data_IF_679693154109
#
_entry.id   IF_679693154109
#
_cell.length_a   1.000
_cell.length_b   1.000
_cell.length_c   1.000
_cell.angle_alpha   90.00
_cell.angle_beta   90.00
_cell.angle_gamma   90.00
#
_symmetry.space_group_name_H-M   'P 1'
#
loop_
_entity.id
_entity.type
_entity.pdbx_description
1 polymer ?
#
# COMPACT_ATOMS: atom_id res chain seq x y z
N UNK A 1 2.04 -29.01 32.68
CA UNK A 1 2.87 -27.81 31.74
C UNK A 1 2.11 -28.19 30.09
N UNK A 2 0.84 -27.25 30.28
CA UNK A 2 0.28 -27.42 29.55
C UNK A 2 -0.17 -25.96 28.83
N UNK A 3 -0.46 -25.55 27.85
CA UNK A 3 -0.08 -23.86 27.24
C UNK A 3 -1.81 -24.07 26.52
N UNK A 4 -2.60 -23.88 27.02
CA UNK A 4 -4.16 -23.81 26.28
C UNK A 4 -3.84 -22.76 25.40
N UNK A 5 -4.74 -23.20 23.64
CA UNK A 5 -5.10 -22.58 23.03
C UNK A 5 -4.38 -21.79 21.96
N UNK A 6 -3.37 -22.48 21.75
CA UNK A 6 -2.90 -22.25 20.54
C UNK A 6 -3.87 -22.38 18.78
N UNK A 7 -5.03 -21.64 18.29
CA UNK A 7 -5.36 -21.77 17.50
C UNK A 7 -4.87 -21.90 16.17
N UNK A 8 -3.87 -23.01 14.94
CA UNK A 8 -3.97 -23.16 14.47
C UNK A 8 -4.74 -22.80 13.31
N UNK A 9 -4.70 -21.91 12.15
CA UNK A 9 -5.37 -21.74 11.10
C UNK A 9 -4.82 -22.80 9.54
N UNK A 10 -5.04 -23.55 9.32
CA UNK A 10 -4.50 -24.27 8.39
C UNK A 10 -4.98 -24.04 7.47
N UNK A 11 -4.41 -23.17 6.50
CA UNK A 11 -4.78 -22.86 4.97
C UNK A 11 -4.30 -23.50 4.02
N UNK A 12 -4.59 -23.67 2.85
CA UNK A 12 -4.52 -24.57 1.31
C UNK A 12 -3.01 -23.58 1.23
N UNK A 13 -1.78 -24.32 1.11
CA UNK A 13 -0.49 -23.59 0.35
C UNK A 13 -0.94 -23.74 -0.66
N UNK A 14 -1.16 -22.22 -1.17
CA UNK A 14 -1.11 -21.81 -2.64
C UNK A 14 0.47 -21.77 -2.95
N UNK A 15 1.47 -22.55 -3.77
CA UNK A 15 2.13 -22.57 -4.45
C UNK A 15 2.94 -21.72 -5.22
N UNK A 16 1.61 -20.66 -5.27
CA UNK A 16 2.24 -19.53 -6.06
C UNK A 16 1.56 -18.35 -5.35
N UNK A 17 2.23 -17.14 -5.14
CA UNK A 17 1.55 -15.95 -4.35
C UNK A 17 1.13 -14.84 -5.68
N UNK A 18 0.58 -14.12 -5.25
CA UNK A 18 -0.03 -13.36 -6.15
C UNK A 18 1.55 -12.12 -6.45
N UNK A 19 2.52 -11.70 -5.83
CA UNK A 19 3.84 -11.03 -6.51
C UNK A 19 4.64 -12.17 -6.98
N UNK A 20 4.86 -13.61 -7.09
CA UNK A 20 5.64 -14.18 -8.43
C UNK A 20 4.01 -14.22 -9.64
N UNK A 21 3.26 -14.05 -9.39
CA UNK A 21 1.78 -14.12 -10.98
C UNK A 21 2.23 -12.74 -11.59
N UNK A 22 2.89 -11.58 -10.83
CA UNK A 22 2.36 -9.99 -11.20
C UNK A 22 3.75 -10.06 -11.56
N UNK A 23 4.80 -10.71 -11.16
CA UNK A 23 5.91 -10.45 -11.71
C UNK A 23 5.98 -10.81 -13.39
N UNK A 24 5.31 -11.45 -14.04
CA UNK A 24 4.91 -11.84 -15.26
C UNK A 24 4.50 -10.81 -16.08
N UNK A 25 5.13 -10.54 -17.30
CA UNK A 25 4.36 -9.88 -18.19
C UNK A 25 3.13 -9.72 -18.18
N UNK A 26 2.26 -9.17 -17.96
CA UNK A 26 0.86 -8.98 -17.59
C UNK A 26 -0.09 -7.89 -17.94
N UNK A 27 -1.09 -8.72 -19.35
CA UNK A 27 -1.73 -7.73 -19.55
C UNK A 27 -2.54 -6.37 -18.44
N UNK A 28 -2.90 -5.26 -18.76
CA UNK A 28 -3.56 -4.20 -18.02
C UNK A 28 -4.71 -5.08 -17.78
N UNK A 29 -5.12 -5.04 -18.48
CA UNK A 29 -6.87 -5.68 -18.13
C UNK A 29 -6.67 -7.47 -17.44
N UNK A 30 -5.57 -7.87 -17.49
CA UNK A 30 -5.66 -9.10 -16.49
C UNK A 30 -5.38 -8.70 -14.98
N UNK A 31 -4.54 -7.86 -14.77
CA UNK A 31 -4.22 -7.17 -13.83
C UNK A 31 -5.36 -6.15 -13.00
N UNK A 32 -6.26 -5.47 -13.33
CA UNK A 32 -7.51 -5.29 -13.32
C UNK A 32 -8.11 -5.74 -12.62
N UNK A 33 -8.87 -7.11 -13.22
CA UNK A 33 -9.19 -8.27 -13.37
C UNK A 33 -8.64 -9.24 -12.24
N UNK A 34 -7.80 -9.14 -12.13
CA UNK A 34 -6.93 -10.02 -10.62
C UNK A 34 -7.14 -8.69 -9.76
N UNK A 35 -7.20 -7.37 -9.11
CA UNK A 35 -7.12 -6.88 -8.52
C UNK A 35 -8.80 -6.64 -7.91
N UNK A 36 -9.98 -6.73 -9.03
CA UNK A 36 -11.12 -6.70 -8.52
C UNK A 36 -11.34 -7.85 -8.25
N UNK A 37 -10.96 -8.60 -8.52
CA UNK A 37 -11.19 -10.05 -7.89
C UNK A 37 -10.84 -10.24 -6.22
N UNK A 38 -9.54 -9.53 -6.14
CA UNK A 38 -8.80 -9.22 -4.73
C UNK A 38 -9.85 -8.68 -3.73
N UNK A 39 -10.00 -7.49 -4.56
CA UNK A 39 -11.50 -6.89 -3.61
C UNK A 39 -12.27 -7.17 -3.18
N UNK A 40 -13.34 -7.90 -4.77
CA UNK A 40 -14.40 -8.54 -4.06
C UNK A 40 -14.37 -9.88 -3.20
N UNK A 41 -12.97 -10.20 -2.97
CA UNK A 41 -12.60 -11.24 -1.63
C UNK A 41 -12.74 -10.74 -0.64
N UNK A 42 -11.83 -9.26 0.04
CA UNK A 42 -11.65 -8.60 0.59
C UNK A 42 -12.66 -7.83 1.06
N UNK A 43 -13.90 -7.29 0.55
CA UNK A 43 -15.45 -7.07 0.60
C UNK A 43 -16.32 -7.97 1.34
N UNK A 44 -15.98 -9.57 0.44
CA UNK A 44 -16.77 -10.21 1.02
C UNK A 44 -16.11 -10.92 2.47
N UNK A 45 -15.37 -10.61 2.95
CA UNK A 45 -14.57 -11.32 4.23
C UNK A 45 -14.59 -10.10 5.50
N UNK A 46 -15.62 -9.04 5.16
CA UNK A 46 -15.48 -7.92 6.31
C UNK A 46 -15.87 -7.94 7.26
N UNK A 47 -15.05 -8.30 8.56
CA UNK A 47 -15.29 -7.27 9.63
C UNK A 47 -14.30 -7.23 10.00
N UNK A 48 -12.80 -7.18 9.31
CA UNK A 48 -11.99 -6.81 10.24
C UNK A 48 -10.53 -6.10 9.42
N UNK A 49 -11.24 -4.88 8.59
CA UNK A 49 -10.30 -3.39 8.49
C UNK A 49 -8.69 -4.06 8.18
N UNK A 50 -8.40 -5.45 7.40
CA UNK A 50 -7.04 -5.55 6.90
C UNK A 50 -6.67 -4.99 5.42
N UNK A 51 -5.70 -4.11 5.53
CA UNK A 51 -5.18 -2.89 5.11
C UNK A 51 -4.04 -3.77 4.14
N UNK A 52 -4.59 -4.37 3.14
CA UNK A 52 -3.27 -4.70 2.23
C UNK A 52 -2.95 -4.08 1.21
N UNK A 53 -2.51 -2.61 1.51
CA UNK A 53 -2.18 -2.14 0.61
C UNK A 53 -0.97 -1.94 -0.33
N UNK A 54 -0.14 -2.97 -0.16
CA UNK A 54 0.99 -3.04 -1.17
C UNK A 54 0.72 -4.38 -2.39
N UNK A 55 -0.40 -4.76 -2.66
CA UNK A 55 -0.48 -5.88 -3.60
C UNK A 55 -1.10 -4.81 -4.91
N UNK A 56 -1.82 -3.14 -4.75
CA UNK A 56 -2.90 -3.02 -5.32
C UNK A 56 -1.90 -1.99 -6.62
N UNK A 57 -1.09 -1.32 -6.10
CA UNK A 57 0.22 -0.94 -6.39
C UNK A 57 1.02 -1.84 -7.46
N UNK A 58 1.58 -2.91 -6.92
CA UNK A 58 2.42 -3.72 -7.67
C UNK A 58 1.56 -4.17 -9.24
N UNK A 59 0.23 -4.61 -8.66
CA UNK A 59 -0.28 -5.34 -10.04
C UNK A 59 -0.32 -3.93 -10.87
N UNK A 60 -0.51 -3.03 -10.32
CA UNK A 60 -0.78 -1.80 -11.40
C UNK A 60 0.12 -1.10 -12.61
N UNK A 61 1.41 -0.80 -11.77
CA UNK A 61 2.66 -0.50 -12.01
C UNK A 61 3.33 -1.46 -12.38
N UNK A 62 3.14 -2.64 -12.27
CA UNK A 62 4.11 -3.70 -12.78
C UNK A 62 5.61 -3.37 -11.96
N UNK A 63 5.58 -1.78 -10.93
CA UNK A 63 7.17 -1.68 -10.42
C UNK A 63 6.83 -1.90 -9.19
N UNK A 64 7.39 -2.88 -8.25
CA UNK A 64 7.64 -3.02 -6.82
C UNK A 64 8.12 -1.27 -6.40
N UNK A 65 7.20 -0.11 -6.58
CA UNK A 65 7.48 1.30 -5.65
C UNK A 65 8.08 1.14 -4.83
N UNK A 66 7.78 0.37 -3.37
CA UNK A 66 8.26 -0.21 -2.02
C UNK A 66 9.38 -0.98 -2.24
N UNK A 67 9.36 -2.04 -3.06
CA UNK A 67 10.70 -3.36 -3.15
C UNK A 67 11.86 -2.14 -3.08
N UNK A 68 12.81 -2.26 -1.89
CA UNK A 68 14.10 -2.45 -1.79
C UNK A 68 14.82 -3.37 -2.00
N UNK A 69 15.55 -3.22 -2.99
CA UNK A 69 17.07 -4.04 -3.45
C UNK A 69 18.04 -4.34 -2.50
N UNK A 70 19.01 -4.86 -2.01
CA UNK A 70 19.69 -5.42 -1.35
C UNK A 70 21.40 -4.22 -1.92
N UNK A 71 21.16 -3.95 -3.06
CA UNK A 71 22.44 -2.85 -3.56
C UNK A 71 21.75 -1.71 -3.03
N UNK A 72 20.73 -1.18 -2.60
CA UNK A 72 20.47 0.16 -2.35
C UNK A 72 20.44 0.37 -1.55
N UNK A 73 21.12 -0.21 -0.01
CA UNK A 73 21.18 -0.16 1.36
C UNK A 73 22.60 0.02 1.57
N UNK A 74 22.45 0.89 2.15
CA UNK A 74 24.24 1.95 2.57
C UNK A 74 23.90 0.65 4.53
N UNK A 75 25.69 0.79 4.22
CA UNK A 75 25.66 0.21 5.31
C UNK A 75 25.24 0.17 6.38
N UNK A 76 24.25 -0.45 7.49
CA UNK A 76 23.12 -0.01 9.03
C UNK A 76 22.06 0.38 8.76
N UNK A 77 21.54 0.58 6.96
CA UNK A 77 20.18 1.27 6.90
C UNK A 77 19.31 -0.40 6.95
N UNK A 78 17.96 0.01 7.47
CA UNK A 78 16.69 -0.77 7.98
C UNK A 78 16.29 -0.69 6.17
N UNK A 79 15.76 -1.52 5.46
CA UNK A 79 14.77 -2.02 4.96
C UNK A 79 13.19 -1.02 5.26
N UNK A 80 12.71 -1.12 6.30
CA UNK A 80 11.83 -0.90 6.69
C UNK A 80 11.99 0.42 6.55
N UNK A 81 13.13 1.44 6.91
CA UNK A 81 12.89 2.47 7.36
C UNK A 81 12.72 3.51 5.54
N UNK A 82 13.39 2.49 4.41
CA UNK A 82 13.53 2.90 3.42
C UNK A 82 12.13 3.04 2.89
N UNK A 83 11.10 1.62 2.76
CA UNK A 83 9.72 1.43 2.87
C UNK A 83 9.12 2.36 3.23
N UNK A 84 9.08 2.94 4.64
CA UNK A 84 8.16 3.89 5.38
C UNK A 84 8.51 5.24 4.44
N UNK A 85 9.87 6.01 4.19
CA UNK A 85 10.15 6.85 3.55
C UNK A 85 9.39 6.49 2.16
N UNK A 86 8.97 5.70 1.22
CA UNK A 86 8.86 5.88 0.10
C UNK A 86 7.11 5.89 0.41
N UNK A 87 6.29 5.26 1.25
CA UNK A 87 5.08 5.22 1.87
C UNK A 87 4.99 6.33 1.78
N UNK A 88 5.60 7.34 2.41
CA UNK A 88 5.12 8.75 2.97
C UNK A 88 5.72 9.50 1.78
N UNK A 89 6.71 9.80 0.87
CA UNK A 89 6.89 10.63 -0.16
C UNK A 89 5.83 10.19 -1.52
N UNK A 90 5.20 9.21 -1.47
CA UNK A 90 4.40 8.76 -2.98
C UNK A 90 3.01 9.12 -1.73
N UNK A 91 2.78 8.82 -1.08
CA UNK A 91 1.03 9.08 -0.95
C UNK A 91 0.53 10.20 0.38
N UNK A 92 1.48 10.20 1.27
CA UNK A 92 1.00 11.07 2.19
C UNK A 92 1.36 13.03 2.01
N UNK A 93 0.30 13.67 1.90
CA UNK A 93 0.24 14.90 1.95
C UNK A 93 0.22 15.08 3.86
N UNK A 94 0.67 16.79 3.70
CA UNK A 94 0.32 17.18 4.96
C UNK A 94 -0.60 17.27 5.78
N UNK A 95 -2.00 16.67 5.51
CA UNK A 95 -3.06 16.66 6.16
C UNK A 95 -3.27 14.94 6.35
N UNK A 96 -3.09 14.55 5.59
CA UNK A 96 -3.03 13.03 5.94
C UNK A 96 -2.10 12.62 6.69
N UNK A 97 -1.03 12.87 7.01
CA UNK A 97 0.12 12.72 7.86
C UNK A 97 -0.35 12.98 9.25
N UNK A 98 -0.48 14.39 9.56
CA UNK A 98 -0.82 14.76 10.84
C UNK A 98 -2.47 13.87 11.23
N UNK A 99 -3.20 13.87 10.24
CA UNK A 99 -4.37 12.96 11.22
C UNK A 99 -3.90 11.18 11.44
N UNK A 100 -2.65 10.26 10.39
CA UNK A 100 -2.26 9.30 10.73
C UNK A 100 -1.20 9.38 12.21
N UNK A 101 -0.82 10.65 12.01
CA UNK A 101 0.15 10.84 13.53
C UNK A 101 -0.88 11.05 14.83
N UNK A 102 -2.22 11.48 14.49
CA UNK A 102 -2.84 11.56 15.63
C UNK A 102 -3.47 10.26 16.05
N UNK A 103 -3.80 9.21 14.43
CA UNK A 103 -4.60 7.87 14.99
C UNK A 103 -4.01 7.08 15.79
N UNK A 104 -2.67 7.46 15.40
CA UNK A 104 -1.37 6.06 15.89
C UNK A 104 -1.14 6.60 16.72
N UNK A 105 -1.37 7.82 17.49
CA UNK A 105 -1.38 8.16 19.53
C UNK A 105 0.59 8.56 19.55
N UNK A 106 0.63 9.18 20.23
CA UNK A 106 1.52 10.04 20.67
C UNK A 106 2.71 8.62 21.62
N UNK A 107 2.20 8.20 22.48
CA UNK A 107 2.87 6.75 23.16
C UNK A 107 3.49 5.87 21.72
N UNK A 108 2.94 5.87 21.32
CA UNK A 108 3.22 4.47 19.71
C UNK A 108 4.74 4.76 19.50
N UNK A 109 5.30 3.61 20.10
CA UNK A 109 7.03 3.53 18.95
C UNK A 109 7.31 4.35 17.76
N UNK A 110 5.79 3.46 16.80
CA UNK A 110 5.80 4.22 15.59
C UNK A 110 5.34 5.87 15.36
N UNK A 111 5.40 6.43 16.63
CA UNK A 111 4.68 7.93 16.39
C UNK A 111 6.48 8.22 16.26
N UNK A 112 7.33 8.28 17.02
CA UNK A 112 8.56 8.31 16.55
C UNK A 112 9.25 8.68 15.31
N UNK A 113 9.44 7.15 14.77
CA UNK A 113 9.72 6.84 13.85
C UNK A 113 9.72 7.30 12.53
N UNK A 114 7.81 7.63 12.90
CA UNK A 114 7.16 8.17 11.25
C UNK A 114 7.48 9.80 11.23
N UNK A 115 7.83 10.42 12.08
CA UNK A 115 8.14 11.96 12.56
C UNK A 115 9.70 12.15 12.11
N UNK A 116 10.74 11.13 12.64
CA UNK A 116 12.23 11.18 12.09
C UNK A 116 11.95 11.02 10.95
N UNK A 117 11.19 10.27 9.88
CA UNK A 117 11.33 9.65 8.45
C UNK A 117 10.82 11.52 8.02
N UNK A 118 9.23 11.76 8.28
CA UNK A 118 9.00 12.89 7.35
C UNK A 118 9.85 14.10 7.76
N UNK A 119 10.73 14.16 8.64
CA UNK A 119 11.51 15.07 9.18
C UNK A 119 12.92 15.14 7.86
N UNK A 120 13.23 14.25 7.42
CA UNK A 120 14.25 13.68 6.47
C UNK A 120 13.73 14.77 4.61
N UNK A 121 12.64 14.62 4.52
CA UNK A 121 11.85 15.56 3.49
C UNK A 121 12.34 17.21 3.70
N UNK A 122 13.27 17.79 2.59
CA UNK A 122 13.39 19.18 2.08
C UNK A 122 13.44 19.54 0.99
N UNK A 123 14.03 21.00 0.64
CA UNK A 123 14.78 20.81 -0.67
C UNK A 123 15.14 20.20 -1.39
N UNK A 124 16.29 19.75 -0.60
CA UNK A 124 17.62 18.76 -0.92
C UNK A 124 16.77 17.18 -1.34
N UNK A 125 15.91 17.41 -0.54
CA UNK A 125 15.01 15.56 -0.85
C UNK A 125 13.77 16.05 -0.96
N UNK A 126 13.36 16.26 -1.81
CA UNK A 126 11.49 16.68 -2.32
C UNK A 126 10.73 15.05 -1.98
N UNK A 127 10.04 15.29 -1.58
CA UNK A 127 8.55 14.11 -1.55
C UNK A 127 8.74 13.90 -3.29
N UNK A 128 7.80 12.48 -3.58
CA UNK A 128 7.48 12.55 -5.06
C UNK A 128 6.26 11.71 -5.08
N UNK A 129 5.17 12.83 -5.20
CA UNK A 129 3.69 12.50 -5.05
C UNK A 129 2.99 11.42 -6.07
N UNK A 130 2.89 10.98 -5.66
CA UNK A 130 2.14 9.60 -6.61
C UNK A 130 1.17 10.08 -7.53
N UNK A 131 0.48 11.50 -7.09
CA UNK A 131 -0.57 11.74 -7.83
C UNK A 131 0.45 12.81 -8.86
N UNK A 132 1.65 12.89 -8.80
CA UNK A 132 2.27 13.93 -9.88
C UNK A 132 2.93 12.80 -10.96
N UNK A 133 2.74 11.16 -10.46
CA UNK A 133 3.90 10.93 -11.28
C UNK A 133 3.12 10.57 -12.60
N UNK A 134 4.12 11.00 -14.23
CA UNK A 134 3.88 10.32 -15.34
C UNK A 134 4.04 8.88 -15.63
N UNK A 135 3.06 8.33 -16.82
CA UNK A 135 3.82 7.18 -17.39
C UNK A 135 1.92 6.66 -18.05
N UNK A 136 2.05 5.80 -18.92
CA UNK A 136 1.40 4.97 -19.67
C UNK A 136 0.67 4.13 -18.50
N UNK A 137 -1.01 4.23 -18.49
CA UNK A 137 -1.75 4.44 -17.27
C UNK A 137 -2.09 4.39 -16.05
N UNK A 138 -1.31 5.50 -16.55
CA UNK A 138 -1.61 6.44 -15.19
C UNK A 138 -2.31 7.78 -14.91
N UNK A 139 -4.10 7.46 -15.61
CA UNK A 139 -4.43 8.33 -15.97
C UNK A 139 -5.43 9.08 -14.42
N UNK A 140 -5.89 10.03 -14.50
CA UNK A 140 -6.56 10.91 -13.29
C UNK A 140 -7.43 9.80 -12.90
N UNK A 141 -8.18 8.95 -13.11
CA UNK A 141 -9.27 7.79 -12.48
C UNK A 141 -8.13 6.83 -11.52
N UNK A 142 -6.94 6.59 -12.32
CA UNK A 142 -6.26 5.59 -11.75
C UNK A 142 -5.54 6.38 -10.63
N UNK A 143 -5.22 7.57 -11.25
CA UNK A 143 -4.58 8.27 -9.42
C UNK A 143 -5.36 8.55 -8.35
N UNK A 144 -6.38 8.80 -8.87
CA UNK A 144 -7.81 8.91 -7.88
C UNK A 144 -7.86 7.53 -7.00
N UNK A 145 -7.73 6.38 -8.09
CA UNK A 145 -7.90 5.24 -7.09
C UNK A 145 -6.98 4.77 -6.33
N UNK A 146 -5.54 5.03 -6.77
CA UNK A 146 -4.67 4.51 -5.91
C UNK A 146 -4.50 5.76 -4.51
N UNK A 147 -4.59 6.90 -4.67
CA UNK A 147 -4.74 8.01 -3.36
C UNK A 147 -6.27 7.37 -2.87
N UNK A 148 -7.08 7.05 -3.12
CA UNK A 148 -8.57 6.80 -2.29
C UNK A 148 -7.65 5.29 -1.18
N UNK A 149 -7.31 4.28 -1.98
CA UNK A 149 -7.11 3.12 -1.38
C UNK A 149 -5.37 3.21 0.12
N UNK A 150 -4.37 4.38 -0.42
CA UNK A 150 -3.58 4.63 0.29
C UNK A 150 -3.46 5.86 0.78
N UNK A 151 -4.88 5.93 1.03
CA UNK A 151 -5.09 7.56 2.10
C UNK A 151 -4.44 7.54 3.58
N UNK A 152 -3.71 8.37 3.50
CA UNK A 152 -2.62 8.60 5.11
C UNK A 152 -3.59 8.81 5.96
N UNK A 153 -4.80 9.31 5.66
CA UNK A 153 -5.96 9.68 7.09
C UNK A 153 -6.69 8.26 7.19
N UNK A 154 -6.86 7.71 8.03
CA UNK A 154 -7.39 6.42 8.17
C UNK A 154 -8.79 6.73 7.80
N UNK A 155 -9.68 7.77 8.53
CA UNK A 155 -10.79 7.83 8.65
C UNK A 155 -11.71 8.47 6.74
N UNK A 156 -10.54 9.07 6.34
CA UNK A 156 -10.65 8.93 4.60
C UNK A 156 -10.08 7.75 3.20
N UNK A 157 -9.56 6.64 3.90
CA UNK A 157 -9.03 5.65 3.16
C UNK A 157 -10.68 4.66 2.78
N UNK A 158 -10.37 4.60 1.66
CA UNK A 158 -11.08 3.81 0.77
C UNK A 158 -11.23 2.40 1.01
N UNK A 159 -12.30 1.94 1.38
CA UNK A 159 -12.58 0.82 1.72
C UNK A 159 -12.75 0.01 0.78
N UNK A 160 -12.60 -1.48 0.86
CA UNK A 160 -12.96 -2.44 -0.43
C UNK A 160 -14.10 -2.91 -1.31
N UNK A 161 -15.08 -1.93 -0.30
CA UNK A 161 -16.87 -1.70 -1.01
C UNK A 161 -16.26 -0.71 -1.74
N UNK A 162 -16.08 0.80 -1.25
CA UNK A 162 -15.55 2.22 -1.94
C UNK A 162 -15.00 1.82 -3.33
N UNK A 163 -14.23 0.87 -2.65
CA UNK A 163 -13.14 0.75 -3.88
C UNK A 163 -13.20 0.15 -5.16
N UNK A 164 -14.33 -1.07 -5.41
CA UNK A 164 -15.34 -2.05 -5.98
C UNK A 164 -16.36 -1.03 -6.84
N UNK A 165 -16.87 -0.03 -6.27
CA UNK A 165 -17.92 1.38 -7.10
C UNK A 165 -17.25 2.19 -7.57
N UNK A 166 -15.45 2.49 -7.62
CA UNK A 166 -14.91 3.39 -8.36
C UNK A 166 -14.75 3.44 -9.86
N UNK A 167 -15.13 4.17 -10.20
CA UNK A 167 -15.16 4.56 -11.95
C UNK A 167 -13.91 3.81 -12.33
N UNK A 168 -12.85 4.00 -12.22
CA UNK A 168 -11.84 3.30 -12.39
C UNK A 168 -12.06 1.44 -12.72
N UNK A 169 -12.53 1.00 -11.92
CA UNK A 169 -13.07 -0.49 -11.81
C UNK A 169 -14.63 -0.52 -12.50
N UNK A 170 -14.99 0.04 -13.33
CA UNK A 170 -16.30 0.31 -14.06
C UNK A 170 -16.14 -0.35 -15.36
N UNK A 171 -14.88 0.13 -16.51
CA UNK A 171 -14.75 -0.84 -17.04
C UNK A 171 -13.59 -2.23 -17.18
N UNK A 172 -13.77 -2.69 -15.80
CA UNK A 172 -12.81 -3.96 -15.71
C UNK A 172 -14.25 -5.07 -15.80
#
# INVERSE_FOLDING_TARGET
>A
DTVPDRRMFVFRHLNENLLGFVQRDLSLKLIERILKCALQGLAALHEQDLVHNDTCIYAMTQRLVLAVDESELLEGEDKLAIVLERQLSYFADESGFKAFMQYIGAESAWHEIFRVINSGFGKDQPRKPFALWDGNGLDGDFKAFIGGLTNFDPAKRMTAQQALAHRWLENV
#
